data_IF_186512583569
#
_entry.id   IF_186512583569
#
_cell.length_a   1.000
_cell.length_b   1.000
_cell.length_c   1.000
_cell.angle_alpha   90.00
_cell.angle_beta   90.00
_cell.angle_gamma   90.00
#
_symmetry.space_group_name_H-M   'P 1'
#
loop_
_entity.id
_entity.type
_entity.pdbx_description
1 polymer ?
#
# COMPACT_ATOMS: atom_id res chain seq x y z
N UNK A 1 14.74 -0.86 -7.41
CA UNK A 1 15.31 -0.44 -5.91
C UNK A 1 13.94 0.07 -5.05
N UNK A 2 14.62 -0.95 -3.74
CA UNK A 2 13.32 -0.75 -3.16
C UNK A 2 13.51 0.61 -2.44
N UNK A 3 14.51 1.15 -2.33
CA UNK A 3 14.36 2.48 -1.23
C UNK A 3 13.39 3.51 -2.32
N UNK A 4 13.45 3.52 -3.57
CA UNK A 4 12.31 4.51 -4.63
C UNK A 4 11.11 4.28 -4.29
N UNK A 5 10.85 3.06 -4.11
CA UNK A 5 9.50 2.36 -4.02
C UNK A 5 8.79 2.78 -2.62
N UNK A 6 9.66 2.57 -1.49
CA UNK A 6 9.47 3.08 -0.15
C UNK A 6 9.07 4.71 -0.13
N UNK A 7 10.13 5.45 -1.01
CA UNK A 7 9.67 7.20 -0.60
C UNK A 7 8.54 7.37 -1.80
N UNK A 8 8.68 6.82 -2.63
CA UNK A 8 7.30 6.83 -3.90
C UNK A 8 5.92 6.27 -3.04
N UNK A 9 5.82 5.65 -2.69
CA UNK A 9 4.49 5.32 -1.55
C UNK A 9 4.36 6.30 -0.27
N UNK A 10 5.51 6.65 0.42
CA UNK A 10 5.14 7.49 1.15
C UNK A 10 4.82 8.66 1.14
N UNK A 11 5.17 9.53 -0.39
CA UNK A 11 5.53 10.97 -0.72
C UNK A 11 3.72 11.02 -1.21
N UNK A 12 3.64 9.68 -2.54
CA UNK A 12 2.52 9.81 -2.74
C UNK A 12 1.16 9.52 -1.94
N UNK A 13 1.35 8.38 -0.92
CA UNK A 13 0.04 8.18 0.01
C UNK A 13 -0.13 9.80 1.23
N UNK A 14 1.20 10.40 1.15
CA UNK A 14 1.12 11.49 1.87
C UNK A 14 0.30 12.68 1.14
N UNK A 15 0.26 12.80 -0.09
CA UNK A 15 0.13 14.14 -0.88
C UNK A 15 -1.49 13.27 -1.44
N UNK A 16 -2.29 12.04 -1.55
CA UNK A 16 -3.58 11.31 -1.35
C UNK A 16 -3.95 11.83 -0.17
N UNK A 17 -3.41 11.61 0.79
CA UNK A 17 -4.25 11.81 2.20
C UNK A 17 -4.42 13.48 2.51
N UNK A 18 -3.36 14.26 2.04
CA UNK A 18 -3.35 15.61 2.82
C UNK A 18 -4.42 16.43 1.25
N UNK A 19 -4.69 15.78 0.08
CA UNK A 19 -5.76 16.32 -0.90
C UNK A 19 -7.23 15.81 -0.17
N UNK A 20 -7.21 14.19 0.29
CA UNK A 20 -8.40 13.23 0.16
C UNK A 20 -8.95 12.93 1.74
N UNK A 21 -8.13 13.04 1.94
CA UNK A 21 -8.15 12.71 4.04
C UNK A 21 -9.81 13.78 4.78
N UNK A 22 -9.67 13.25 5.67
CA UNK A 22 -10.21 13.76 6.55
C UNK A 22 -9.54 15.16 7.42
N UNK A 23 -10.10 16.25 6.32
CA UNK A 23 -9.60 17.63 7.17
C UNK A 23 -9.42 18.04 8.89
N UNK A 24 -10.42 17.36 9.72
CA UNK A 24 -10.12 17.55 11.00
C UNK A 24 -9.25 16.38 11.92
N UNK A 25 -8.66 15.49 11.41
CA UNK A 25 -7.59 14.22 11.87
C UNK A 25 -6.34 14.72 11.06
N UNK A 26 -5.72 14.73 12.60
CA UNK A 26 -4.02 14.28 12.54
C UNK A 26 -3.76 12.84 12.24
N UNK A 27 -3.05 12.70 11.28
CA UNK A 27 -2.71 12.10 10.90
C UNK A 27 -0.78 11.03 11.31
N UNK A 28 -0.75 10.55 12.22
CA UNK A 28 0.57 10.28 12.59
C UNK A 28 0.96 8.75 12.32
N UNK A 29 1.78 8.66 11.94
CA UNK A 29 2.42 6.88 12.13
C UNK A 29 3.01 6.75 10.90
N UNK A 30 3.66 5.58 10.93
CA UNK A 30 4.43 4.91 9.96
C UNK A 30 3.52 3.71 9.13
N UNK A 31 2.53 3.85 9.35
CA UNK A 31 1.34 2.97 9.39
C UNK A 31 0.58 2.87 7.82
N UNK A 32 0.86 4.08 6.96
CA UNK A 32 0.08 4.30 6.06
C UNK A 32 1.06 3.65 4.91
N UNK A 33 2.64 4.12 5.46
CA UNK A 33 3.73 3.48 4.68
C UNK A 33 3.30 1.47 4.72
N UNK A 34 3.08 1.25 5.65
CA UNK A 34 2.56 -0.25 6.11
C UNK A 34 2.06 -0.97 5.34
N UNK A 35 0.69 -0.30 4.82
CA UNK A 35 -0.34 -0.30 3.41
C UNK A 35 -0.17 -0.54 2.60
N UNK A 36 0.93 0.55 2.47
CA UNK A 36 1.24 0.58 1.00
C UNK A 36 2.12 -0.29 0.41
N UNK A 37 3.29 -0.40 1.21
CA UNK A 37 4.11 -2.15 1.38
C UNK A 37 3.32 -3.26 1.27
N UNK A 38 2.10 -3.70 1.83
CA UNK A 38 1.25 -4.69 1.67
C UNK A 38 0.90 -4.71 0.22
N UNK A 39 -0.05 -3.78 0.01
CA UNK A 39 -0.77 -3.59 -1.33
C UNK A 39 0.07 -3.76 -2.53
N UNK A 40 1.03 -2.77 -2.30
CA UNK A 40 2.65 -3.27 -3.41
C UNK A 40 2.51 -5.01 -3.85
N UNK A 41 3.27 -5.32 -2.30
CA UNK A 41 3.66 -7.09 -2.70
C UNK A 41 2.12 -7.81 -3.09
N UNK A 42 0.87 -7.35 -2.82
CA UNK A 42 0.04 -8.22 -3.21
C UNK A 42 -0.30 -7.93 -4.92
N UNK A 43 -0.45 -6.79 -5.58
CA UNK A 43 -0.43 -6.10 -6.67
C UNK A 43 0.31 -6.68 -7.71
N UNK A 44 1.94 -6.59 -6.74
CA UNK A 44 3.15 -7.17 -7.47
C UNK A 44 3.13 -8.84 -8.08
N UNK A 45 2.65 -9.09 -6.90
CA UNK A 45 2.52 -10.44 -7.54
C UNK A 45 0.99 -11.36 -8.24
N UNK A 46 0.11 -10.21 -7.69
CA UNK A 46 -0.59 -10.72 -9.35
C UNK A 46 -0.18 -10.43 -10.49
N UNK A 47 0.48 -9.03 -11.08
CA UNK A 47 1.23 -8.83 -12.50
C UNK A 47 2.14 -9.67 -12.88
N UNK A 48 3.35 -10.10 -11.68
CA UNK A 48 4.62 -10.45 -12.26
C UNK A 48 3.90 -12.36 -12.61
N UNK A 49 2.97 -12.79 -12.08
CA UNK A 49 2.57 -14.08 -12.28
C UNK A 49 3.79 -14.89 -12.05
N UNK A 50 4.91 -14.44 -10.73
CA UNK A 50 5.99 -14.83 -10.46
C UNK A 50 5.42 -15.60 -8.97
N UNK A 51 5.85 -17.20 -8.94
CA UNK A 51 5.50 -17.83 -7.75
C UNK A 51 5.52 -17.30 -6.38
N UNK A 52 6.62 -16.82 -6.30
CA UNK A 52 7.72 -15.98 -4.79
C UNK A 52 6.70 -14.72 -4.49
N UNK A 53 6.16 -13.71 -5.36
CA UNK A 53 6.18 -12.68 -5.41
C UNK A 53 4.01 -13.28 -4.45
N UNK A 54 3.58 -14.15 -5.37
CA UNK A 54 2.23 -14.96 -5.02
C UNK A 54 2.34 -15.10 -3.58
N UNK A 55 3.41 -15.87 -3.30
CA UNK A 55 3.17 -16.66 -2.17
C UNK A 55 3.31 -15.67 -0.82
N UNK A 56 4.41 -14.59 -1.29
CA UNK A 56 4.59 -13.34 -0.30
C UNK A 56 2.91 -13.08 -0.26
N UNK A 57 2.31 -12.50 -1.37
CA UNK A 57 0.84 -11.89 -1.24
C UNK A 57 0.07 -12.74 -0.01
N UNK A 58 -0.32 -14.24 -0.66
CA UNK A 58 -1.26 -14.94 -0.09
C UNK A 58 -0.58 -14.83 2.14
N UNK A 59 0.81 -15.27 2.30
CA UNK A 59 1.23 -15.02 3.86
C UNK A 59 0.59 -13.90 4.07
N UNK A 60 0.89 -12.55 3.37
CA UNK A 60 0.54 -11.60 3.73
C UNK A 60 -1.32 -11.18 4.12
N UNK A 61 -1.88 -11.17 3.19
CA UNK A 61 -3.42 -11.65 2.95
C UNK A 61 -3.77 -12.80 4.30
N UNK A 62 -3.19 -13.94 4.63
CA UNK A 62 -3.64 -14.85 5.38
C UNK A 62 -2.91 -14.22 7.08
N UNK A 63 -2.25 -13.58 7.63
CA UNK A 63 -1.64 -13.10 8.49
C UNK A 63 -2.22 -11.95 8.52
N UNK A 64 -2.39 -10.75 8.14
CA UNK A 64 -3.07 -9.49 8.08
C UNK A 64 -4.17 -9.27 7.15
N UNK A 65 -5.21 -9.90 6.29
CA UNK A 65 -5.63 -9.17 5.72
C UNK A 65 -6.71 -8.88 6.55
N UNK A 66 -7.04 -9.47 7.40
CA UNK A 66 -8.36 -8.75 8.41
C UNK A 66 -8.12 -7.33 8.73
N UNK A 67 -6.63 -7.08 9.65
CA UNK A 67 -6.11 -6.33 10.49
C UNK A 67 -6.37 -4.96 9.34
N UNK A 68 -5.94 -5.37 7.79
CA UNK A 68 -5.82 -4.90 6.51
C UNK A 68 -7.21 -4.21 5.94
N UNK A 69 -8.11 -4.95 6.40
CA UNK A 69 -9.80 -4.61 5.97
C UNK A 69 -9.99 -3.94 7.06
N UNK A 70 -9.81 -4.34 8.35
CA UNK A 70 -10.30 -3.46 9.31
C UNK A 70 -9.90 -1.69 9.63
N UNK A 71 -8.52 -1.76 8.90
CA UNK A 71 -7.62 -0.38 9.01
C UNK A 71 -8.36 0.08 8.21
N UNK A 72 -9.16 0.24 7.01
CA UNK A 72 -9.23 0.73 6.12
C UNK A 72 -10.96 1.18 6.01
N UNK A 73 -11.49 0.78 7.17
CA UNK A 73 -12.86 0.91 7.44
C UNK A 73 -13.05 2.30 8.75
N UNK A 74 -14.18 2.99 7.81
CA UNK A 74 -14.54 4.49 8.90
C UNK A 74 -14.89 4.42 9.95
N UNK A 75 -15.13 3.15 10.58
CA UNK A 75 -15.59 2.55 11.89
C UNK A 75 -14.98 2.84 13.29
N UNK A 76 -13.61 2.94 13.19
CA UNK A 76 -12.64 3.01 14.63
C UNK A 76 -12.43 4.31 14.71
N UNK A 77 -12.64 4.78 15.81
CA UNK A 77 -11.74 5.67 16.31
C UNK A 77 -10.69 5.98 16.53
N UNK A 78 -9.84 6.64 16.29
CA UNK A 78 -8.64 6.85 16.43
C UNK A 78 -7.52 6.28 15.16
N UNK A 79 -8.21 6.03 14.47
CA UNK A 79 -7.44 4.90 13.60
C UNK A 79 -7.27 5.80 12.28
N UNK A 80 -6.55 6.28 11.63
CA UNK A 80 -6.09 6.51 10.36
C UNK A 80 -6.39 6.32 8.94
N UNK A 81 -7.72 5.42 9.12
CA UNK A 81 -8.05 5.05 8.01
C UNK A 81 -8.21 5.42 6.57
N UNK A 82 -8.42 6.16 6.48
CA UNK A 82 -7.84 7.28 5.21
C UNK A 82 -6.64 6.88 4.73
N UNK A 83 -5.62 7.43 5.63
CA UNK A 83 -4.33 7.44 5.46
C UNK A 83 -4.13 5.84 5.36
N UNK A 84 -4.41 4.60 5.76
CA UNK A 84 -4.32 3.82 5.47
C UNK A 84 -4.51 2.78 4.19
N UNK A 85 -5.93 4.18 3.85
CA UNK A 85 -6.26 3.77 1.92
C UNK A 85 -5.42 4.46 1.11
N UNK A 86 -4.99 5.48 1.11
CA UNK A 86 -4.17 6.50 0.73
C UNK A 86 -2.74 6.01 0.20
N UNK A 87 -2.50 5.29 1.46
CA UNK A 87 -1.18 4.30 1.60
C UNK A 87 -1.39 3.21 0.47
N UNK A 88 -2.57 2.50 0.77
CA UNK A 88 -2.85 1.36 0.02
C UNK A 88 -3.10 2.00 -1.32
N UNK A 89 -3.36 2.96 -1.94
CA UNK A 89 -3.62 3.42 -3.25
C UNK A 89 -2.09 3.89 -3.70
N UNK A 90 -1.32 4.13 -3.15
CA UNK A 90 0.32 4.61 -3.58
C UNK A 90 0.79 3.70 -3.63
N UNK A 91 0.47 2.37 -3.00
CA UNK A 91 1.13 0.87 -3.08
C UNK A 91 0.85 0.18 -4.60
N UNK A 92 -0.46 0.58 -4.10
CA UNK A 92 -0.60 0.06 -6.25
C UNK A 92 -0.45 0.49 -7.66
N UNK A 93 -0.48 1.65 -7.24
CA UNK A 93 -0.08 2.94 -8.29
C UNK A 93 1.61 2.61 -8.53
N UNK A 94 2.44 2.34 -7.58
CA UNK A 94 4.19 1.97 -7.46
C UNK A 94 4.25 0.27 -8.00
N UNK A 95 3.31 -0.34 -7.67
CA UNK A 95 3.34 -2.07 -8.06
C UNK A 95 2.84 -1.77 -9.63
N UNK A 96 2.29 -0.95 -10.18
CA UNK A 96 1.85 -0.89 -11.51
C UNK A 96 2.35 -0.21 -12.28
N UNK A 97 3.36 0.58 -12.01
CA UNK A 97 4.84 1.15 -12.58
C UNK A 97 6.10 -0.04 -12.75
N UNK A 98 6.43 -0.08 -11.61
CA UNK A 98 7.92 -1.11 -11.23
C UNK A 98 8.08 -2.05 -12.18
N UNK A 99 6.32 -3.02 -11.76
CA UNK A 99 6.28 -4.38 -12.23
C UNK A 99 6.35 -4.14 -13.55
N UNK A 100 5.64 -3.48 -14.48
CA UNK A 100 5.95 -3.25 -15.95
C UNK A 100 7.25 -2.75 -16.36
N UNK A 101 8.53 -2.07 -16.07
CA UNK A 101 9.05 -2.17 -15.86
C UNK A 101 10.47 -3.22 -16.12
N UNK A 102 10.02 -3.96 -15.10
CA UNK A 102 10.71 -5.58 -15.21
C UNK A 102 10.56 -6.24 -16.18
N UNK A 103 9.36 -5.95 -17.00
CA UNK A 103 8.85 -6.69 -18.25
C UNK A 103 9.30 -6.30 -19.12
N UNK A 104 9.68 -4.66 -19.51
CA UNK A 104 10.12 -4.23 -20.66
C UNK A 104 11.55 -4.60 -20.77
N UNK A 105 12.23 -4.85 -19.78
CA UNK A 105 13.70 -5.04 -19.54
C UNK A 105 13.89 -6.43 -19.82
N UNK A 106 13.34 -7.15 -19.95
CA UNK A 106 13.76 -8.61 -20.19
C UNK A 106 13.18 -9.03 -20.98
#
# INVERSE_FOLDING_TARGET
NSRTIVVVIALLGGILLWLFGRGSSLHIGASGLVFGLAVFLIVSGFLERRTVPVIVALVVVFMYGSSLLSGIMPFQKGVSWDGHLFGGVAGAIAAWFWVRQLKTNA
#
